data_IF_920457057473
#
_entry.id   IF_920457057473
#
_cell.length_a   1.000
_cell.length_b   1.000
_cell.length_c   1.000
_cell.angle_alpha   90.00
_cell.angle_beta   90.00
_cell.angle_gamma   90.00
#
_symmetry.space_group_name_H-M   'P 1'
#
loop_
_entity.id
_entity.type
_entity.pdbx_description
1 polymer ?
#
# COMPACT_ATOMS: atom_id res chain seq x y z
N UNK A 1 -19.56 -11.93 3.50
CA UNK A 1 -17.40 -11.76 3.33
C UNK A 1 -17.74 -11.87 1.91
N UNK A 2 -16.82 -11.28 0.67
CA UNK A 2 -15.98 -11.02 -0.38
C UNK A 2 -14.92 -12.17 0.23
N UNK A 3 -14.58 -13.04 -0.90
CA UNK A 3 -13.29 -13.79 -0.56
C UNK A 3 -12.15 -12.89 -0.42
N UNK A 4 -11.60 -13.26 1.05
CA UNK A 4 -10.53 -11.96 1.38
C UNK A 4 -9.00 -12.67 0.39
N UNK A 5 -8.64 -13.58 -0.67
CA UNK A 5 -7.98 -14.19 -1.06
C UNK A 5 -8.12 -13.27 -2.55
N UNK A 6 -9.14 -12.75 -2.74
CA UNK A 6 -9.10 -12.15 -4.39
C UNK A 6 -8.66 -10.68 -3.86
N UNK A 7 -7.51 -10.40 -4.82
CA UNK A 7 -7.21 -8.54 -5.10
C UNK A 7 -7.40 -7.84 -6.37
N UNK A 8 -8.06 -7.26 -6.46
CA UNK A 8 -8.47 -6.43 -7.28
C UNK A 8 -7.86 -5.04 -7.02
N UNK A 9 -7.31 -4.67 -8.19
CA UNK A 9 -6.24 -3.77 -8.49
C UNK A 9 -6.63 -2.36 -8.84
N UNK A 10 -7.18 -1.51 -8.24
CA UNK A 10 -8.36 -0.57 -9.13
C UNK A 10 -7.81 0.31 -9.55
N UNK A 11 -6.04 0.87 -9.22
CA UNK A 11 -4.91 1.78 -9.75
C UNK A 11 -4.73 1.47 -11.13
N UNK A 12 -5.29 0.52 -11.92
CA UNK A 12 -4.18 -0.23 -13.31
C UNK A 12 -5.23 -0.64 -14.20
N UNK A 13 -5.19 0.10 -15.46
CA UNK A 13 -6.34 -0.51 -16.61
C UNK A 13 -6.32 -1.73 -16.73
N UNK A 14 -7.36 -2.02 -17.42
CA UNK A 14 -7.50 -3.90 -17.68
C UNK A 14 -6.86 -4.20 -18.99
N UNK A 15 -5.26 -3.95 -18.94
CA UNK A 15 -4.78 -4.12 -20.39
C UNK A 15 -3.38 -4.89 -19.85
N UNK A 16 -2.63 -4.68 -21.12
CA UNK A 16 -1.07 -5.36 -20.51
C UNK A 16 -0.13 -4.68 -19.72
N UNK A 17 0.21 -5.08 -18.67
CA UNK A 17 1.32 -3.90 -17.85
C UNK A 17 2.39 -5.07 -17.30
N UNK A 18 3.74 -4.09 -17.08
CA UNK A 18 4.54 -4.67 -16.78
C UNK A 18 4.90 -5.20 -15.33
N UNK A 19 5.88 -6.41 -15.05
CA UNK A 19 4.89 -7.15 -13.99
C UNK A 19 5.86 -6.18 -12.51
N UNK A 20 6.93 -5.41 -12.68
CA UNK A 20 7.19 -4.89 -11.80
C UNK A 20 6.52 -3.91 -11.38
N UNK A 21 5.36 -3.07 -12.23
CA UNK A 21 4.32 -2.24 -11.99
C UNK A 21 3.40 -2.68 -11.29
N UNK A 22 2.64 -3.85 -11.84
CA UNK A 22 1.83 -4.64 -11.24
C UNK A 22 2.02 -5.45 -9.47
N UNK A 23 3.35 -5.38 -9.60
CA UNK A 23 3.54 -5.37 -7.99
C UNK A 23 3.78 -4.67 -7.17
N UNK A 24 4.32 -3.58 -7.28
CA UNK A 24 3.81 -2.39 -6.91
C UNK A 24 2.64 -2.08 -6.21
N UNK A 25 1.90 -2.19 -7.82
CA UNK A 25 0.39 -1.44 -7.65
C UNK A 25 -0.62 -2.89 -6.44
N UNK A 26 -0.38 -3.67 -6.82
CA UNK A 26 -0.62 -4.97 -5.73
C UNK A 26 -0.45 -4.97 -4.52
N UNK A 27 0.80 -4.95 -3.95
CA UNK A 27 1.28 -3.83 -2.91
C UNK A 27 0.14 -3.31 -2.02
N UNK A 28 0.30 -2.10 -2.54
CA UNK A 28 -0.17 -0.94 -1.95
C UNK A 28 -1.99 -1.19 -2.37
N UNK A 29 -2.15 -1.88 -3.14
CA UNK A 29 -3.66 -1.80 -2.83
C UNK A 29 -4.24 -2.70 -1.51
N UNK A 30 -3.20 -3.48 -1.25
CA UNK A 30 -3.75 -4.59 -0.18
C UNK A 30 -3.78 -3.76 1.18
N UNK A 31 -2.79 -2.20 1.06
CA UNK A 31 -2.78 -1.48 1.78
C UNK A 31 -4.07 -0.34 1.75
N UNK A 32 -4.27 -0.06 0.80
CA UNK A 32 -5.50 0.57 0.27
C UNK A 32 -6.73 -0.08 1.27
N UNK A 33 -6.87 -1.20 0.77
CA UNK A 33 -8.10 -2.15 1.19
C UNK A 33 -7.99 -2.09 2.80
N UNK A 34 -6.72 -2.21 3.07
CA UNK A 34 -6.61 -2.41 4.87
C UNK A 34 -7.33 -1.24 5.47
N UNK A 35 -6.78 -0.50 5.06
CA UNK A 35 -7.19 0.96 5.58
C UNK A 35 -8.89 1.46 5.36
N UNK A 36 -9.44 1.36 4.07
CA UNK A 36 -10.62 1.91 3.56
C UNK A 36 -11.44 0.81 3.40
N UNK A 37 -11.59 -0.51 3.09
CA UNK A 37 -12.49 -1.41 3.21
C UNK A 37 -12.61 -2.39 4.59
N UNK A 38 -11.19 -2.38 5.20
CA UNK A 38 -11.01 -2.75 6.62
C UNK A 38 -11.41 -1.83 7.76
N UNK A 39 -11.18 -0.79 7.54
CA UNK A 39 -11.26 0.59 8.39
C UNK A 39 -10.15 0.32 9.79
N UNK A 40 -8.88 -0.35 9.62
CA UNK A 40 -8.37 -1.04 10.38
C UNK A 40 -8.03 0.13 11.85
N UNK A 41 -7.54 1.61 11.11
CA UNK A 41 -7.56 2.39 12.37
C UNK A 41 -8.57 3.07 13.22
N UNK A 42 -10.04 2.15 12.73
CA UNK A 42 -10.92 1.99 14.03
C UNK A 42 -11.31 1.02 14.61
N UNK A 43 -10.47 0.36 14.13
CA UNK A 43 -11.22 -1.28 15.08
C UNK A 43 -9.99 -1.99 15.61
N UNK A 44 -8.58 -1.16 15.12
CA UNK A 44 -7.31 -1.44 16.06
C UNK A 44 -6.84 -0.27 17.16
N UNK A 45 -6.42 -1.29 18.04
CA UNK A 45 -5.75 -0.10 19.01
C UNK A 45 -4.24 -0.08 18.79
N UNK A 46 -4.16 1.19 18.31
CA UNK A 46 -2.82 1.26 18.06
C UNK A 46 -1.44 2.53 19.20
N UNK A 47 -2.60 2.80 20.27
CA UNK A 47 -2.11 3.20 21.05
C UNK A 47 -1.07 2.55 22.30
N UNK A 48 -1.57 1.83 22.61
CA UNK A 48 -0.84 -0.08 23.22
C UNK A 48 0.65 0.39 23.43
N UNK A 49 1.30 0.42 22.65
CA UNK A 49 2.80 0.49 22.17
C UNK A 49 3.37 1.38 21.58
N UNK A 50 4.75 2.22 21.84
CA UNK A 50 5.19 2.88 20.98
C UNK A 50 5.62 1.97 19.53
N UNK A 51 5.86 0.84 19.31
CA UNK A 51 5.48 -0.02 18.45
C UNK A 51 4.71 0.11 17.52
N UNK A 52 3.48 0.00 17.99
CA UNK A 52 2.24 0.38 17.24
C UNK A 52 1.52 1.33 16.81
N UNK A 53 2.07 2.37 17.57
CA UNK A 53 2.52 4.06 17.24
C UNK A 53 3.08 4.11 16.00
N UNK A 54 4.28 3.74 16.17
CA UNK A 54 5.49 3.66 14.73
C UNK A 54 4.74 2.62 14.08
N UNK A 55 3.91 1.87 13.76
CA UNK A 55 3.33 1.22 12.95
C UNK A 55 2.26 1.90 12.04
N UNK A 56 1.67 2.67 12.55
CA UNK A 56 0.09 3.58 12.35
C UNK A 56 0.68 4.22 11.65
N UNK A 57 1.69 5.18 11.88
CA UNK A 57 1.80 7.17 11.40
C UNK A 57 3.12 5.98 9.99
N UNK A 58 3.59 4.78 10.15
CA UNK A 58 3.96 4.59 8.82
C UNK A 58 2.89 4.06 7.77
N UNK A 59 2.05 3.36 7.96
CA UNK A 59 1.03 3.05 7.83
C UNK A 59 0.31 4.59 6.94
N UNK A 60 0.11 5.58 7.43
CA UNK A 60 -0.36 6.66 7.28
C UNK A 60 0.57 7.30 6.04
N UNK A 61 1.75 7.40 6.26
CA UNK A 61 2.85 8.01 5.52
C UNK A 61 2.57 7.02 4.28
N UNK A 62 2.57 6.05 4.57
CA UNK A 62 3.14 4.90 2.83
C UNK A 62 1.56 5.39 2.06
N UNK A 63 0.64 5.14 2.83
CA UNK A 63 -0.50 5.77 2.50
C UNK A 63 -1.09 6.79 1.74
N UNK A 64 -0.34 7.96 2.08
CA UNK A 64 -0.73 8.92 1.50
C UNK A 64 0.26 9.07 0.45
N UNK A 65 1.44 8.59 0.27
CA UNK A 65 2.66 8.87 -0.30
C UNK A 65 2.18 7.48 -1.68
N UNK A 66 1.35 6.55 -1.23
CA UNK A 66 0.55 6.04 -2.76
C UNK A 66 -0.78 6.57 -3.17
N UNK A 67 -1.56 7.57 -2.59
CA UNK A 67 -2.52 8.15 -2.87
C UNK A 67 -2.31 9.31 -3.88
N UNK A 68 -0.68 9.78 -3.79
CA UNK A 68 -0.19 11.05 -4.51
C UNK A 68 0.17 10.14 -5.83
N UNK A 69 1.42 8.98 -5.67
CA UNK A 69 1.87 8.04 -6.68
C UNK A 69 1.13 7.29 -7.69
N UNK A 70 -0.31 7.05 -6.99
CA UNK A 70 -0.81 6.18 -7.88
C UNK A 70 -1.81 6.98 -9.27
N UNK A 71 -1.70 8.32 -8.80
CA UNK A 71 -2.12 9.69 -10.21
C UNK A 71 -1.48 9.91 -11.10
N UNK A 72 -0.13 9.34 -10.70
CA UNK A 72 1.15 10.11 -11.97
C UNK A 72 1.05 8.82 -12.94
N UNK A 73 -0.51 8.74 -13.71
CA UNK A 73 -0.53 7.50 -14.82
C UNK A 73 0.49 7.69 -16.08
N UNK A 74 1.53 6.58 -15.74
CA UNK A 74 2.13 6.34 -17.39
C UNK A 74 3.50 7.32 -17.59
N UNK A 75 3.96 8.34 -16.85
CA UNK A 75 4.81 8.63 -16.70
C UNK A 75 5.87 8.17 -16.85
N UNK A 76 7.09 8.46 -17.66
CA UNK A 76 8.26 7.19 -18.08
C UNK A 76 9.01 7.78 -16.66
N UNK A 77 8.50 6.62 -15.64
CA UNK A 77 9.38 6.26 -14.48
C UNK A 77 11.08 6.77 -14.78
N UNK A 78 11.45 7.54 -14.02
CA UNK A 78 13.21 7.76 -14.30
C UNK A 78 14.01 7.07 -12.96
N UNK A 79 15.26 6.70 -13.01
CA UNK A 79 15.92 6.13 -12.07
C UNK A 79 15.27 6.58 -10.57
N UNK A 80 15.26 8.17 -10.40
CA UNK A 80 15.16 8.30 -9.11
C UNK A 80 13.43 7.92 -8.46
N UNK A 81 12.11 8.18 -9.42
CA UNK A 81 11.09 7.39 -9.26
C UNK A 81 11.13 5.97 -9.32
N UNK A 82 11.97 5.12 -9.83
CA UNK A 82 12.06 3.77 -9.68
C UNK A 82 12.76 3.67 -8.11
N UNK A 83 13.53 4.07 -7.28
CA UNK A 83 14.43 4.21 -6.97
C UNK A 83 12.97 4.32 -5.18
N UNK A 84 12.44 5.21 -5.41
CA UNK A 84 11.49 6.03 -4.85
C UNK A 84 10.43 4.30 -4.44
N UNK A 85 9.76 4.31 -5.60
CA UNK A 85 9.09 2.99 -5.28
C UNK A 85 9.18 1.92 -4.35
N UNK A 86 11.10 1.73 -4.67
CA UNK A 86 11.65 0.10 -4.29
C UNK A 86 11.40 0.52 -2.76
N UNK A 87 12.15 2.01 -2.62
CA UNK A 87 12.09 2.54 -1.05
C UNK A 87 10.96 2.45 -0.21
N UNK A 88 9.81 2.78 -1.05
CA UNK A 88 8.08 2.97 -0.05
C UNK A 88 7.81 1.19 -0.20
N UNK A 89 8.16 0.40 -1.28
CA UNK A 89 7.82 -1.11 -0.93
C UNK A 89 8.59 -1.82 -0.30
N UNK A 90 9.75 -1.66 -0.37
CA UNK A 90 10.47 -2.06 1.30
C UNK A 90 9.99 -1.87 2.56
N UNK A 91 9.79 -0.70 2.89
CA UNK A 91 9.07 0.17 4.21
C UNK A 91 7.65 -0.53 4.37
N UNK A 92 7.14 -1.23 3.10
CA UNK A 92 5.40 -1.74 3.07
C UNK A 92 5.53 -2.94 3.88
N UNK A 93 6.78 -3.56 3.32
CA UNK A 93 7.33 -4.92 3.23
C UNK A 93 7.36 -5.59 5.01
N UNK A 94 8.45 -4.18 5.19
CA UNK A 94 8.35 -4.50 6.73
C UNK A 94 7.41 -4.15 7.80
N UNK A 95 6.50 -3.53 7.30
CA UNK A 95 5.24 -3.19 8.38
C UNK A 95 3.81 -4.57 8.17
N UNK A 96 4.00 -5.63 6.95
CA UNK A 96 3.35 -6.23 6.74
C UNK A 96 2.77 -6.73 7.61
N UNK A 97 3.15 -7.43 8.53
CA UNK A 97 2.59 -8.72 9.63
C UNK A 97 1.82 -7.33 10.62
N UNK A 98 1.71 -6.20 10.74
CA UNK A 98 0.31 -5.98 11.09
C UNK A 98 -0.66 -5.30 10.43
N UNK A 99 -0.73 -5.93 9.20
CA UNK A 99 -1.96 -5.54 8.14
C UNK A 99 -2.63 -7.11 8.39
N UNK A 100 -3.38 -7.10 9.27
CA UNK A 100 -4.76 -7.87 9.98
C UNK A 100 -5.92 -7.17 10.50
N UNK A 101 -6.69 -7.42 10.71
CA UNK A 101 -8.31 -7.48 11.02
C UNK A 101 -8.43 -8.17 11.87
#
# INVERSE_FOLDING_TARGET
MNPANLLTIESLPAKWMDKDEVMLHACFQLLVDCIEKEEIHKYTDWSHTELHRNVKEEMDVLYKWWKERSKMEHIEVDEKQQEADNEKLIRLIKIRKYLWT
#
